data_IF_202825403641
#
_entry.id   IF_202825403641
#
_cell.length_a   1.000
_cell.length_b   1.000
_cell.length_c   1.000
_cell.angle_alpha   90.00
_cell.angle_beta   90.00
_cell.angle_gamma   90.00
#
_symmetry.space_group_name_H-M   'P 1'
#
loop_
_entity.id
_entity.type
_entity.pdbx_description
1 polymer ?
#
# COMPACT_ATOMS: atom_id res chain seq x y z
N UNK A 1 10.93 -16.15 -11.44
CA UNK A 1 10.59 -15.43 -11.17
C UNK A 1 9.78 -14.46 -10.27
N UNK A 2 10.17 -13.72 -9.10
CA UNK A 2 9.24 -13.25 -8.36
C UNK A 2 7.65 -14.02 -7.68
N UNK A 3 8.49 -15.22 -6.78
CA UNK A 3 8.43 -16.39 -6.15
C UNK A 3 8.02 -15.68 -4.48
N UNK A 4 6.90 -15.84 -3.60
CA UNK A 4 7.43 -15.77 -2.29
C UNK A 4 8.36 -16.85 -1.70
N UNK A 5 9.20 -16.44 -0.43
CA UNK A 5 10.49 -16.72 -0.14
C UNK A 5 9.94 -17.45 1.09
N UNK A 6 10.65 -18.19 2.27
CA UNK A 6 10.47 -18.68 3.49
C UNK A 6 10.89 -17.51 4.21
N UNK A 7 11.84 -16.13 3.98
CA UNK A 7 11.99 -15.28 4.97
C UNK A 7 10.47 -14.65 4.63
N UNK A 8 9.71 -14.37 3.52
CA UNK A 8 8.61 -13.82 3.52
C UNK A 8 7.47 -13.95 3.96
N UNK A 9 7.29 -15.28 3.95
CA UNK A 9 6.18 -16.39 4.53
C UNK A 9 6.44 -15.76 6.18
N UNK A 10 7.97 -15.94 6.81
CA UNK A 10 8.48 -15.69 8.34
C UNK A 10 7.73 -14.25 8.41
N UNK A 11 8.22 -13.02 7.55
CA UNK A 11 7.70 -12.01 7.72
C UNK A 11 6.13 -12.01 7.95
N UNK A 12 5.11 -12.54 7.05
CA UNK A 12 3.78 -12.45 7.20
C UNK A 12 3.35 -13.12 8.09
N UNK A 13 3.62 -14.05 9.17
CA UNK A 13 3.34 -15.04 10.16
C UNK A 13 3.13 -14.12 11.30
N UNK A 14 4.95 -13.15 11.45
CA UNK A 14 5.27 -12.91 12.28
C UNK A 14 4.08 -11.25 12.51
N UNK A 15 3.72 -11.29 11.01
CA UNK A 15 2.86 -9.58 11.40
C UNK A 15 1.60 -10.28 11.84
N UNK A 16 1.03 -11.72 10.79
CA UNK A 16 -0.08 -11.97 11.40
C UNK A 16 -0.22 -12.08 13.19
N UNK A 17 0.65 -12.78 13.75
CA UNK A 17 0.80 -13.44 15.01
C UNK A 17 0.36 -11.69 16.07
N UNK A 18 1.04 -10.55 15.48
CA UNK A 18 1.23 -9.54 16.29
C UNK A 18 -0.21 -8.81 16.05
N UNK A 19 -0.70 -9.08 14.33
CA UNK A 19 -1.80 -8.44 14.74
C UNK A 19 -3.24 -8.78 15.65
N UNK A 20 -3.35 -10.35 15.89
CA UNK A 20 -3.68 -11.20 16.23
C UNK A 20 -3.68 -10.77 17.98
N UNK A 21 -2.68 -10.66 18.02
CA UNK A 21 -2.25 -10.14 19.50
C UNK A 21 -3.38 -8.66 19.98
N UNK A 22 -3.57 -7.83 18.84
CA UNK A 22 -4.17 -6.56 18.84
C UNK A 22 -5.49 -7.24 19.01
N UNK A 23 -5.92 -7.48 17.40
CA UNK A 23 -7.18 -7.64 17.82
C UNK A 23 -8.19 -8.84 17.67
N UNK A 24 -7.29 -9.64 18.31
CA UNK A 24 -8.39 -11.01 18.22
C UNK A 24 -9.46 -10.48 19.59
N UNK A 25 -9.05 -9.88 20.71
CA UNK A 25 -10.10 -9.61 21.68
C UNK A 25 -10.98 -8.92 21.18
N UNK A 26 -10.61 -7.46 20.44
CA UNK A 26 -11.22 -6.46 20.13
C UNK A 26 -12.29 -6.99 19.36
N UNK A 27 -11.84 -7.82 18.31
CA UNK A 27 -13.25 -8.45 17.35
C UNK A 27 -13.47 -9.78 17.59
N UNK A 28 -13.40 -10.46 18.97
CA UNK A 28 -14.14 -11.20 19.40
C UNK A 28 -14.46 -12.25 18.32
N UNK A 29 -12.76 -12.77 18.17
CA UNK A 29 -12.58 -13.95 17.16
C UNK A 29 -13.03 -15.14 17.88
N UNK A 30 -13.52 -15.49 19.09
CA UNK A 30 -13.69 -16.64 19.71
C UNK A 30 -15.39 -16.84 19.11
N UNK A 31 -16.40 -15.76 19.06
CA UNK A 31 -17.92 -15.73 18.26
C UNK A 31 -18.14 -15.59 17.08
N UNK A 32 -16.92 -15.34 16.24
CA UNK A 32 -16.76 -14.84 14.78
C UNK A 32 -17.18 -16.08 13.99
N UNK A 33 -18.11 -15.38 12.89
CA UNK A 33 -17.69 -16.46 11.83
C UNK A 33 -17.04 -16.67 10.99
N UNK A 34 -16.67 -17.50 9.65
CA UNK A 34 -15.75 -17.28 8.47
C UNK A 34 -16.67 -16.09 7.89
N UNK A 35 -18.03 -15.98 7.67
CA UNK A 35 -18.47 -14.30 6.92
C UNK A 35 -17.86 -12.86 7.72
N UNK A 36 -17.18 -13.03 9.00
CA UNK A 36 -16.82 -11.99 9.97
C UNK A 36 -15.46 -10.78 8.96
N UNK A 37 -15.19 -12.61 7.78
CA UNK A 37 -13.45 -12.25 7.44
C UNK A 37 -13.59 -11.92 5.88
N UNK A 38 -13.65 -11.14 5.34
CA UNK A 38 -13.53 -10.93 4.38
C UNK A 38 -11.97 -10.73 3.43
N UNK A 39 -11.70 -11.47 2.81
CA UNK A 39 -10.06 -11.71 1.92
C UNK A 39 -9.98 -11.88 0.76
N UNK A 40 -9.06 -10.12 0.09
CA UNK A 40 -9.08 -10.35 -1.50
C UNK A 40 -7.45 -10.77 -1.44
N UNK A 41 -7.40 -11.37 -2.51
CA UNK A 41 -5.68 -10.86 -3.30
C UNK A 41 -5.84 -10.80 -4.97
N UNK A 42 -4.64 -10.61 -5.15
CA UNK A 42 -4.32 -10.28 -6.86
C UNK A 42 -4.02 -11.99 -7.21
N UNK A 43 -4.29 -12.13 -8.49
CA UNK A 43 -3.84 -13.29 -8.70
C UNK A 43 -2.55 -13.92 -9.22
N UNK A 44 -1.51 -12.97 -8.51
CA UNK A 44 0.15 -13.81 -8.32
C UNK A 44 0.14 -14.33 -7.27
N UNK A 45 0.70 -15.87 -7.39
CA UNK A 45 0.67 -16.62 -6.87
C UNK A 45 1.60 -15.95 -5.41
N UNK A 46 2.36 -15.23 -5.34
CA UNK A 46 3.45 -14.69 -4.35
C UNK A 46 2.37 -13.54 -3.10
N UNK A 47 1.22 -12.86 -3.65
CA UNK A 47 -0.05 -12.41 -3.20
C UNK A 47 -1.08 -13.15 -2.40
N UNK A 48 -1.52 -14.73 -3.11
CA UNK A 48 -2.03 -15.48 -2.75
C UNK A 48 -1.28 -16.33 -1.13
N UNK A 49 -0.24 -16.83 -1.55
CA UNK A 49 0.75 -17.31 -0.70
C UNK A 49 1.07 -16.57 0.55
N UNK A 50 0.93 -14.90 0.50
CA UNK A 50 0.90 -13.96 1.78
C UNK A 50 0.05 -14.05 2.27
N UNK A 51 -1.25 -13.49 1.95
CA UNK A 51 -2.46 -13.32 2.68
C UNK A 51 -2.93 -14.61 3.37
N UNK A 52 -1.88 -16.09 2.69
CA UNK A 52 -2.59 -17.42 3.64
C UNK A 52 -1.35 -17.21 4.20
N UNK A 53 0.23 -17.24 4.79
CA UNK A 53 1.05 -16.76 5.47
C UNK A 53 0.29 -16.08 6.68
N UNK A 54 -0.23 -14.24 6.22
CA UNK A 54 -0.21 -13.54 7.25
C UNK A 54 -1.42 -14.28 8.08
N UNK A 55 -2.73 -14.77 7.17
CA UNK A 55 -4.13 -15.65 7.67
C UNK A 55 -3.67 -16.61 8.61
N UNK A 56 -3.00 -17.26 8.35
CA UNK A 56 -2.35 -18.75 9.57
C UNK A 56 -1.65 -17.63 10.79
N UNK A 57 -1.04 -16.51 10.56
CA UNK A 57 -0.56 -16.41 12.05
C UNK A 57 -1.73 -15.54 12.73
N UNK A 58 -3.06 -14.56 11.50
CA UNK A 58 -4.06 -14.18 12.51
C UNK A 58 -5.33 -14.67 13.00
N UNK A 59 -5.58 -15.64 12.42
CA UNK A 59 -6.90 -16.83 12.68
C UNK A 59 -6.40 -17.74 13.36
N UNK A 60 -7.14 -18.25 13.93
CA UNK A 60 -7.55 -19.03 14.77
C UNK A 60 -7.52 -20.81 13.57
N UNK A 61 -7.49 -21.63 13.40
CA UNK A 61 -7.77 -22.81 12.70
C UNK A 61 -9.11 -22.73 12.03
N UNK A 62 -9.98 -23.00 13.33
CA UNK A 62 -11.28 -23.15 12.56
C UNK A 62 -11.53 -22.06 12.07
N UNK A 63 -11.46 -20.73 11.97
CA UNK A 63 -12.03 -19.39 11.21
C UNK A 63 -11.38 -19.72 10.04
N UNK A 64 -9.76 -20.25 9.92
CA UNK A 64 -8.96 -20.06 8.69
C UNK A 64 -9.40 -21.13 7.60
N UNK A 65 -9.92 -22.23 8.58
CA UNK A 65 -10.34 -23.64 7.33
C UNK A 65 -11.53 -23.50 6.58
N UNK A 66 -12.59 -21.70 6.97
CA UNK A 66 -13.88 -21.68 6.24
C UNK A 66 -13.44 -20.57 5.88
N UNK A 67 -12.52 -19.27 5.86
CA UNK A 67 -12.63 -18.22 5.15
C UNK A 67 -12.05 -18.16 4.00
N UNK A 68 -13.11 -17.96 2.81
CA UNK A 68 -12.67 -18.02 1.35
C UNK A 68 -12.06 -16.78 1.20
N UNK A 69 -11.09 -16.85 0.17
CA UNK A 69 -9.90 -15.98 -0.97
C UNK A 69 -10.68 -15.64 -1.74
N UNK A 70 -11.10 -14.38 -2.09
CA UNK A 70 -11.26 -13.95 -3.46
C UNK A 70 -10.31 -13.25 -4.18
N UNK A 71 -10.41 -13.63 -5.93
CA UNK A 71 -9.25 -13.06 -6.86
C UNK A 71 -9.99 -11.92 -7.03
N UNK A 72 -8.70 -11.38 -6.84
CA UNK A 72 -8.78 -9.64 -7.51
C UNK A 72 -8.71 -9.73 -9.24
N UNK A 73 -8.90 -9.14 -9.96
CA UNK A 73 -8.81 -9.54 -11.19
C UNK A 73 -7.50 -8.17 -11.50
N UNK A 74 -7.66 -7.58 -10.70
CA UNK A 74 -6.58 -6.08 -10.95
C UNK A 74 -5.58 -6.23 -10.00
N UNK A 75 -4.42 -5.53 -9.85
CA UNK A 75 -3.26 -4.94 -9.07
C UNK A 75 -3.72 -3.90 -8.50
N UNK A 76 -5.01 -2.94 -8.80
CA UNK A 76 -5.03 -1.77 -8.42
C UNK A 76 -6.37 -1.93 -7.19
N UNK A 77 -6.91 -3.55 -7.17
CA UNK A 77 -8.29 -3.45 -6.26
C UNK A 77 -9.36 -2.40 -7.22
N UNK A 78 -9.36 -2.34 -8.20
CA UNK A 78 -10.52 -1.34 -9.08
C UNK A 78 -11.52 -1.47 -9.21
N UNK A 79 -11.85 -2.89 -8.57
CA UNK A 79 -13.51 -3.47 -9.14
C UNK A 79 -13.83 -2.90 -10.54
N UNK A 80 -14.77 -2.66 -10.54
CA UNK A 80 -15.86 -1.72 -11.73
C UNK A 80 -15.01 -0.61 -12.54
N UNK A 81 -13.97 0.38 -11.39
CA UNK A 81 -13.88 1.09 -11.83
C UNK A 81 -12.24 1.49 -12.48
N UNK A 82 -11.52 0.10 -13.19
CA UNK A 82 -10.58 0.01 -14.12
C UNK A 82 -9.98 0.91 -14.93
N UNK A 83 -10.70 1.08 -15.98
CA UNK A 83 -10.67 1.27 -17.08
C UNK A 83 -10.36 2.70 -17.06
N UNK A 84 -9.47 3.96 -17.19
CA UNK A 84 -8.78 5.06 -17.26
C UNK A 84 -7.48 5.66 -18.10
N UNK A 85 -7.72 5.89 -19.42
CA UNK A 85 -7.22 6.32 -20.13
C UNK A 85 -6.37 7.37 -19.80
N UNK A 86 -6.85 8.61 -19.32
CA UNK A 86 -6.04 9.73 -18.63
C UNK A 86 -5.05 9.45 -17.75
N UNK A 87 -5.39 8.48 -16.56
CA UNK A 87 -4.30 7.51 -15.56
C UNK A 87 -3.30 7.17 -16.33
N UNK A 88 -3.33 6.34 -17.71
CA UNK A 88 -1.93 5.79 -18.26
C UNK A 88 -1.77 6.66 -18.80
N UNK A 89 -1.64 7.69 -19.61
CA UNK A 89 -1.17 9.48 -20.26
C UNK A 89 -0.23 9.91 -18.69
N UNK A 90 -1.21 9.83 -18.03
CA UNK A 90 -0.37 10.55 -16.67
C UNK A 90 1.15 9.65 -16.23
N UNK A 91 0.85 8.45 -16.22
CA UNK A 91 1.73 7.18 -16.27
C UNK A 91 3.26 7.66 -16.89
N UNK A 92 2.24 7.58 -18.52
CA UNK A 92 3.45 7.96 -19.50
C UNK A 92 4.76 8.36 -18.97
N UNK A 93 3.48 10.16 -18.89
CA UNK A 93 4.60 11.45 -18.39
C UNK A 93 5.68 11.26 -17.37
N UNK A 94 4.83 10.45 -16.02
CA UNK A 94 5.87 10.41 -15.11
C UNK A 94 7.20 9.30 -15.45
N UNK A 95 6.81 8.29 -16.24
CA UNK A 95 7.83 7.80 -17.15
C UNK A 95 8.97 8.59 -17.39
N UNK A 96 8.69 9.46 -18.47
CA UNK A 96 9.61 10.53 -19.03
C UNK A 96 10.40 11.40 -17.80
N UNK A 97 9.50 11.63 -16.62
CA UNK A 97 10.16 12.11 -15.66
C UNK A 97 11.14 11.64 -14.71
N UNK A 98 10.89 10.49 -14.42
CA UNK A 98 11.45 9.26 -14.10
C UNK A 98 13.13 9.30 -14.72
N UNK A 99 12.81 8.80 -15.78
CA UNK A 99 13.89 8.99 -17.11
C UNK A 99 14.87 10.37 -16.80
N UNK A 100 14.43 11.53 -17.19
CA UNK A 100 15.14 12.58 -17.10
C UNK A 100 15.75 13.16 -15.88
N UNK A 101 15.13 12.16 -14.41
CA UNK A 101 15.55 11.76 -13.12
C UNK A 101 17.26 11.27 -13.46
N UNK A 102 16.97 10.17 -14.07
CA UNK A 102 17.99 9.38 -14.02
C UNK A 102 19.46 9.72 -14.96
N UNK A 103 19.04 10.23 -16.13
CA UNK A 103 19.72 10.83 -16.81
C UNK A 103 20.78 12.35 -16.41
N UNK A 104 20.21 12.78 -15.12
CA UNK A 104 20.88 13.91 -14.09
C UNK A 104 21.76 13.36 -13.24
N UNK A 105 21.99 11.56 -12.91
CA UNK A 105 22.70 11.10 -12.23
C UNK A 105 23.72 9.86 -13.09
N UNK A 106 24.60 10.76 -13.62
CA UNK A 106 25.46 9.34 -14.84
C UNK A 106 26.16 8.21 -14.39
N UNK A 107 26.57 8.95 -12.48
CA UNK A 107 27.33 7.69 -11.76
C UNK A 107 26.17 6.64 -12.04
N UNK A 108 25.20 7.24 -11.32
CA UNK A 108 24.24 6.07 -11.05
C UNK A 108 23.78 5.05 -12.43
N UNK A 109 23.45 5.84 -13.75
CA UNK A 109 23.33 4.79 -14.63
C UNK A 109 24.72 4.26 -14.99
N UNK A 110 26.09 4.83 -14.49
CA UNK A 110 27.08 3.65 -14.70
C UNK A 110 27.26 2.51 -14.15
N UNK A 111 26.86 2.95 -12.77
CA UNK A 111 26.59 1.60 -11.81
C UNK A 111 25.37 0.45 -12.37
N UNK A 112 24.49 1.04 -12.55
CA UNK A 112 23.31 0.17 -13.06
C UNK A 112 23.75 -0.41 -14.44
N UNK A 113 24.36 -0.20 -15.26
CA UNK A 113 24.70 -0.61 -16.10
C UNK A 113 26.20 -1.73 -15.98
N UNK A 114 26.73 -1.10 -15.22
CA UNK A 114 28.10 -2.38 -14.75
C UNK A 114 27.47 -3.59 -14.11
N UNK A 115 26.71 -2.66 -13.18
CA UNK A 115 26.33 -4.17 -12.26
C UNK A 115 24.97 -4.94 -12.62
N UNK A 116 24.44 -4.72 -13.53
CA UNK A 116 23.24 -5.17 -14.37
C UNK A 116 24.20 -6.61 -15.29
N UNK A 117 25.23 -5.92 -15.55
CA UNK A 117 26.30 -6.82 -16.89
C UNK A 117 26.48 -8.22 -16.01
N UNK A 118 26.02 -8.07 -14.52
CA UNK A 118 26.60 -9.18 -13.47
C UNK A 118 25.71 -9.54 -12.88
N UNK A 119 24.74 -9.14 -13.28
CA UNK A 119 23.88 -10.00 -12.18
C UNK A 119 22.66 -10.28 -13.13
N UNK A 120 22.72 -9.72 -14.26
CA UNK A 120 21.43 -10.29 -15.28
C UNK A 120 22.76 -11.39 -16.35
N UNK A 121 21.72 -12.32 -16.37
CA UNK A 121 22.76 -13.63 -17.43
C UNK A 121 22.01 -13.30 -18.80
N UNK A 122 21.22 -12.58 -19.27
CA UNK A 122 20.78 -12.14 -20.91
C UNK A 122 20.54 -10.37 -20.47
N UNK A 123 21.35 -9.81 -21.58
CA UNK A 123 21.18 -8.50 -21.44
C UNK A 123 20.21 -8.06 -22.22
N UNK A 124 19.45 -7.61 -21.38
CA UNK A 124 18.49 -6.45 -22.58
C UNK A 124 18.58 -5.39 -21.94
N UNK A 125 18.57 -4.43 -23.07
CA UNK A 125 18.84 -3.18 -23.09
C UNK A 125 17.96 -2.09 -21.83
N UNK A 126 16.81 -2.26 -22.32
CA UNK A 126 15.49 -1.22 -21.28
C UNK A 126 15.83 -2.11 -19.74
N UNK A 127 15.53 -3.10 -19.78
CA UNK A 127 16.07 -4.01 -18.49
C UNK A 127 17.69 -3.73 -17.05
N UNK A 128 18.49 -3.75 -18.40
CA UNK A 128 19.83 -3.34 -18.08
C UNK A 128 19.75 -1.86 -17.67
N UNK A 129 19.45 -0.81 -18.15
CA UNK A 129 19.35 0.88 -17.84
C UNK A 129 18.40 1.23 -16.63
N UNK A 130 17.12 -0.11 -15.98
CA UNK A 130 16.64 0.62 -15.08
C UNK A 130 16.86 0.26 -13.38
N UNK A 131 17.08 1.28 -12.85
CA UNK A 131 17.81 0.91 -11.78
C UNK A 131 16.42 0.25 -10.87
N UNK A 132 15.10 0.47 -10.64
CA UNK A 132 14.39 -0.45 -10.07
C UNK A 132 14.23 -1.95 -10.31
N UNK A 133 14.52 -2.27 -11.44
CA UNK A 133 14.93 -3.89 -11.94
C UNK A 133 15.86 -4.21 -11.50
N UNK A 134 17.22 -3.45 -11.59
CA UNK A 134 18.21 -4.11 -10.79
C UNK A 134 18.14 -4.02 -9.26
N UNK A 135 17.31 -2.93 -8.23
CA UNK A 135 16.95 -3.17 -6.98
C UNK A 135 16.37 -4.38 -6.74
N UNK A 136 15.15 -4.29 -7.55
CA UNK A 136 14.74 -5.58 -7.11
C UNK A 136 15.34 -7.08 -7.56
N UNK A 137 16.13 -7.23 -8.22
CA UNK A 137 16.66 -8.44 -8.20
C UNK A 137 18.22 -8.27 -7.36
N UNK A 138 18.60 -7.47 -6.89
CA UNK A 138 19.83 -7.03 -5.72
C UNK A 138 18.89 -7.81 -4.43
N UNK A 139 17.53 -7.01 -3.88
CA UNK A 139 17.00 -7.29 -2.83
C UNK A 139 17.06 -8.94 -2.31
N UNK A 140 16.98 -9.55 -3.41
CA UNK A 140 17.10 -11.78 -3.83
C UNK A 140 18.24 -11.59 -2.90
N UNK A 141 19.39 -10.73 -3.33
CA UNK A 141 20.76 -10.93 -2.42
C UNK A 141 20.49 -10.88 -0.74
N UNK A 142 20.22 -9.68 -0.73
CA UNK A 142 20.24 -8.24 0.41
C UNK A 142 19.20 -9.26 1.51
N UNK A 143 18.26 -9.18 1.11
CA UNK A 143 17.40 -10.00 1.54
C UNK A 143 17.23 -11.63 2.16
N UNK A 144 17.50 -11.94 1.87
CA UNK A 144 18.17 -13.79 2.09
C UNK A 144 19.61 -13.86 2.67
N UNK A 145 19.98 -12.60 2.82
CA UNK A 145 21.31 -13.21 3.78
C UNK A 145 22.67 -13.61 2.82
N UNK A 146 22.64 -13.86 1.43
CA UNK A 146 23.00 -14.54 0.32
C UNK A 146 24.52 -13.52 -0.02
N UNK A 147 25.73 -14.08 -0.84
CA UNK A 147 26.68 -13.60 -1.15
C UNK A 147 26.06 -12.61 -2.70
N UNK A 148 26.51 -11.73 -2.86
CA UNK A 148 26.64 -10.55 -4.32
C UNK A 148 26.91 -11.66 -5.18
N UNK A 149 26.52 -11.11 -5.93
CA UNK A 149 26.67 -12.14 -7.65
C UNK A 149 28.00 -11.69 -8.01
N UNK A 150 28.85 -12.47 -8.61
CA UNK A 150 30.08 -12.14 -9.62
C UNK A 150 29.93 -12.59 -10.94
N UNK A 151 30.87 -11.88 -11.75
CA UNK A 151 30.59 -12.50 -13.06
C UNK A 151 31.07 -13.89 -13.17
N UNK A 152 30.34 -14.98 -13.77
CA UNK A 152 30.74 -16.26 -14.24
C UNK A 152 31.62 -16.61 -15.18
N UNK A 153 32.31 -15.17 -16.30
CA UNK A 153 33.11 -15.58 -17.20
C UNK A 153 34.54 -15.36 -16.60
N UNK A 154 34.72 -16.90 -16.70
CA UNK A 154 36.25 -17.12 -16.79
C UNK A 154 37.83 -16.35 -17.11
N UNK A 155 36.99 -15.89 -18.39
CA UNK A 155 38.31 -15.02 -19.03
C UNK A 155 38.36 -13.78 -18.58
N UNK A 156 37.53 -13.16 -17.39
CA UNK A 156 38.04 -11.96 -16.85
C UNK A 156 38.41 -11.47 -15.76
N UNK A 157 38.89 -10.90 -15.04
CA UNK A 157 39.38 -10.73 -13.52
C UNK A 157 37.55 -10.94 -12.67
N UNK A 158 37.50 -11.84 -12.07
CA UNK A 158 36.09 -11.72 -10.91
C UNK A 158 35.83 -10.58 -10.49
N UNK A 159 34.56 -9.92 -11.33
CA UNK A 159 33.75 -8.91 -11.51
C UNK A 159 32.66 -8.98 -10.28
N UNK A 160 32.88 -8.37 -9.12
CA UNK A 160 31.39 -8.48 -8.28
C UNK A 160 30.47 -7.38 -7.90
N UNK A 161 29.61 -7.79 -7.60
CA UNK A 161 28.94 -6.31 -6.96
C UNK A 161 28.94 -6.41 -5.74
N UNK A 162 29.18 -5.19 -5.70
CA UNK A 162 29.90 -4.69 -4.21
C UNK A 162 28.83 -3.58 -2.86
N UNK A 163 29.08 -3.89 -1.71
CA UNK A 163 27.80 -3.26 -1.03
C UNK A 163 27.99 -2.04 -1.03
N UNK A 164 28.89 -1.36 -1.54
CA UNK A 164 28.76 0.04 -1.71
C UNK A 164 27.96 0.54 -3.05
N UNK A 165 28.22 -0.19 -4.31
CA UNK A 165 27.09 -0.27 -5.44
C UNK A 165 25.35 -0.40 -4.94
N UNK A 166 25.32 -1.58 -4.48
CA UNK A 166 24.16 -1.64 -3.74
C UNK A 166 23.34 -0.47 -2.83
N UNK A 167 24.18 -0.01 -2.18
CA UNK A 167 24.44 1.11 -1.36
C UNK A 167 23.89 2.66 -1.77
N UNK A 168 24.56 2.75 -3.43
CA UNK A 168 24.51 3.41 -3.53
C UNK A 168 23.10 3.69 -4.77
N UNK A 169 22.82 2.38 -5.31
CA UNK A 169 21.69 2.34 -5.85
C UNK A 169 20.64 2.76 -5.03
N UNK A 170 20.66 2.02 -3.49
CA UNK A 170 19.45 2.02 -2.69
C UNK A 170 19.20 3.81 -2.65
N UNK A 171 20.34 4.56 -2.29
CA UNK A 171 20.11 6.12 -2.13
C UNK A 171 19.97 6.57 -3.05
N UNK A 172 20.28 6.22 -4.04
CA UNK A 172 19.45 6.99 -5.50
C UNK A 172 17.71 6.65 -5.71
N UNK A 173 17.91 5.47 -5.51
CA UNK A 173 15.74 5.29 -4.92
C UNK A 173 15.51 5.96 -4.03
N UNK A 174 15.86 6.12 -2.81
CA UNK A 174 16.07 6.89 -1.92
C UNK A 174 15.29 8.22 -2.15
N UNK A 175 16.05 8.84 -3.05
CA UNK A 175 16.27 10.00 -3.34
C UNK A 175 14.98 10.29 -4.29
N UNK A 176 15.33 9.14 -5.59
CA UNK A 176 14.30 9.58 -6.20
C UNK A 176 12.24 9.70 -5.74
N UNK A 177 12.08 8.45 -5.19
CA UNK A 177 11.25 8.25 -4.37
C UNK A 177 10.67 9.54 -3.38
N UNK A 178 11.52 10.66 -2.79
CA UNK A 178 11.45 12.08 -2.39
C UNK A 178 10.90 12.74 -4.24
N UNK A 179 11.25 12.39 -4.89
CA UNK A 179 10.65 13.53 -5.93
C UNK A 179 9.19 13.34 -6.29
N UNK A 180 8.92 11.75 -6.02
CA UNK A 180 7.51 11.25 -6.23
C UNK A 180 6.32 11.92 -5.74
N UNK A 181 6.73 12.39 -4.19
CA UNK A 181 6.04 13.48 -3.76
C UNK A 181 5.68 14.68 -4.21
N UNK A 182 6.79 15.26 -5.04
CA UNK A 182 6.55 16.68 -5.74
C UNK A 182 6.07 16.39 -7.59
N UNK A 183 5.31 15.17 -7.62
CA UNK A 183 4.84 14.91 -9.15
C UNK A 183 3.84 14.99 -9.47
N UNK A 184 3.07 16.62 -9.32
CA UNK A 184 1.61 16.78 -10.13
C UNK A 184 1.38 15.40 -10.86
N UNK A 185 1.92 14.99 -11.94
CA UNK A 185 2.02 13.71 -12.65
C UNK A 185 1.49 12.68 -11.96
N UNK A 186 2.54 12.42 -11.41
CA UNK A 186 2.13 11.26 -10.50
C UNK A 186 1.04 11.39 -9.51
N UNK A 187 1.02 12.50 -8.84
CA UNK A 187 -0.15 12.38 -7.60
C UNK A 187 -1.52 12.63 -8.97
N UNK A 188 -1.72 12.67 -10.20
CA UNK A 188 -3.17 12.57 -10.81
C UNK A 188 -3.50 11.32 -11.24
N UNK A 189 -1.97 10.26 -11.42
CA UNK A 189 -1.93 9.11 -11.89
C UNK A 189 -2.89 8.53 -10.67
N UNK A 190 -1.94 8.25 -9.38
CA UNK A 190 -2.32 7.66 -8.55
C UNK A 190 -4.04 8.00 -7.56
N UNK A 191 -4.14 8.80 -7.84
CA UNK A 191 -5.68 9.52 -7.51
C UNK A 191 -6.71 8.61 -8.62
N UNK A 192 -6.16 8.50 -9.57
CA UNK A 192 -7.41 7.93 -10.75
C UNK A 192 -7.35 6.48 -10.27
N UNK A 193 -5.99 5.60 -10.00
CA UNK A 193 -6.06 4.52 -10.14
C UNK A 193 -6.37 3.97 -8.76
N UNK A 194 -6.48 4.50 -7.49
CA UNK A 194 -6.58 4.49 -6.00
C UNK A 194 -8.59 4.67 -6.39
N UNK A 195 -9.16 4.64 -6.66
CA UNK A 195 -10.35 5.35 -7.06
C UNK A 195 -11.43 4.06 -6.76
N UNK A 196 -11.44 3.06 -7.28
CA UNK A 196 -12.24 1.90 -7.81
C UNK A 196 -11.78 1.38 -6.02
N UNK A 197 -10.70 1.49 -5.50
CA UNK A 197 -10.18 0.78 -4.01
C UNK A 197 -10.82 1.22 -3.09
N UNK A 198 -10.77 2.74 -3.49
CA UNK A 198 -11.52 3.56 -2.13
C UNK A 198 -12.61 3.86 -2.02
N UNK A 199 -13.34 3.74 -3.37
CA UNK A 199 -15.30 2.91 -2.78
C UNK A 199 -15.11 1.65 -2.69
N UNK A 200 -14.80 0.60 -2.74
CA UNK A 200 -14.61 -0.60 -2.05
C UNK A 200 -14.32 -0.72 -0.09
N UNK A 201 -13.08 0.48 -0.10
CA UNK A 201 -13.13 0.37 1.16
C UNK A 201 -14.44 1.32 1.60
N UNK A 202 -14.76 2.40 1.31
CA UNK A 202 -16.06 3.01 1.79
C UNK A 202 -17.38 2.55 1.74
N UNK A 203 -17.29 1.58 0.99
CA UNK A 203 -18.38 0.59 0.58
C UNK A 203 -18.41 -0.29 2.27
N UNK A 204 -17.32 -0.78 2.23
CA UNK A 204 -17.39 -1.54 3.28
C UNK A 204 -17.25 -0.79 4.95
N UNK A 205 -16.82 0.15 5.14
CA UNK A 205 -16.94 1.27 6.29
C UNK A 205 -18.43 1.24 6.76
N UNK A 206 -19.60 1.67 5.22
CA UNK A 206 -20.23 1.44 5.69
C UNK A 206 -21.45 0.95 6.01
N UNK A 207 -20.72 -0.31 5.61
CA UNK A 207 -21.60 -1.64 6.10
C UNK A 207 -21.06 -1.99 7.40
N UNK A 208 -19.74 -1.75 7.85
CA UNK A 208 -19.52 -2.26 8.48
C UNK A 208 -20.22 -1.38 10.36
N UNK A 209 -20.40 -0.11 9.60
CA UNK A 209 -21.73 0.62 10.74
C UNK A 209 -22.92 0.60 10.87
N UNK A 210 -23.30 -0.54 9.55
CA UNK A 210 -24.67 -0.92 9.38
C UNK A 210 -25.18 -1.77 9.75
N UNK A 211 -24.34 -2.99 9.55
CA UNK A 211 -24.28 -4.37 9.43
C UNK A 211 -23.54 -4.89 10.74
N UNK A 212 -22.19 -4.10 10.93
CA UNK A 212 -21.50 -4.98 12.23
C UNK A 212 -20.91 -5.94 11.85
N UNK A 213 -20.53 -6.17 10.03
CA UNK A 213 -19.90 -6.49 9.54
C UNK A 213 -19.83 -6.66 8.09
N UNK A 214 -18.38 -6.94 7.46
CA UNK A 214 -17.42 -7.68 8.57
C UNK A 214 -16.69 -7.35 9.26
N UNK A 215 -16.32 -7.95 10.31
CA UNK A 215 -15.02 -7.28 11.24
C UNK A 215 -13.39 -7.36 10.32
N UNK A 216 -12.95 -7.67 9.48
CA UNK A 216 -12.11 -7.54 8.88
C UNK A 216 -11.92 -8.03 7.28
N UNK A 217 -11.57 -6.55 6.35
CA UNK A 217 -11.16 -6.89 5.16
C UNK A 217 -9.82 -6.66 4.68
N UNK A 218 -9.38 -7.94 4.23
CA UNK A 218 -7.95 -8.38 4.02
C UNK A 218 -7.59 -7.62 2.33
N UNK A 219 -6.80 -6.63 1.77
CA UNK A 219 -6.09 -7.01 0.44
C UNK A 219 -5.20 -7.21 0.35
N UNK A 220 -4.26 -8.19 0.26
CA UNK A 220 -3.21 -8.67 -0.67
C UNK A 220 -2.48 -8.16 -1.60
N UNK A 221 -2.19 -6.96 -1.61
CA UNK A 221 -1.78 -6.67 -3.01
C UNK A 221 -0.04 -6.41 -3.10
N UNK A 222 0.27 -4.96 -3.50
CA UNK A 222 1.22 -4.26 -4.10
C UNK A 222 1.98 -3.15 -3.47
N UNK A 223 3.52 -2.99 -3.59
CA UNK A 223 3.70 -1.77 -3.41
C UNK A 223 2.88 -0.63 -4.01
N UNK A 224 2.49 -0.64 -5.81
CA UNK A 224 1.65 -0.16 -6.34
C UNK A 224 0.40 0.17 -5.57
N UNK A 225 0.24 -0.92 -4.91
CA UNK A 225 -1.58 -0.90 -4.64
C UNK A 225 -1.18 0.44 -3.09
N UNK A 226 -0.45 -0.04 -2.10
CA UNK A 226 -0.01 1.01 -1.39
C UNK A 226 0.36 2.66 -1.93
N UNK A 227 1.28 2.67 -2.49
CA UNK A 227 1.13 4.16 -3.38
C UNK A 227 0.28 5.06 -3.52
N UNK A 228 -0.62 4.08 -4.47
CA UNK A 228 -2.17 4.98 -5.26
C UNK A 228 -2.73 5.30 -3.70
N UNK A 229 -2.92 4.16 -3.22
CA UNK A 229 -3.75 4.73 -1.95
C UNK A 229 -3.39 5.47 -0.59
N UNK A 230 -2.23 5.70 -0.59
CA UNK A 230 -1.11 6.94 0.73
C UNK A 230 -1.48 7.91 -0.39
N UNK A 231 -1.02 7.67 -1.73
CA UNK A 231 -1.14 9.44 -2.54
C UNK A 231 -2.38 9.77 -2.81
N UNK A 232 -3.57 9.29 -2.54
CA UNK A 232 -4.72 9.19 -2.78
C UNK A 232 -5.71 10.04 -1.31
N UNK A 233 -4.71 9.35 -0.59
CA UNK A 233 -5.52 9.66 0.94
C UNK A 233 -4.72 11.37 1.51
N UNK A 234 -3.43 11.22 0.66
CA UNK A 234 -2.86 12.48 0.94
C UNK A 234 -1.62 12.54 2.02
N UNK A 235 -1.57 11.22 2.27
CA UNK A 235 -0.77 10.81 3.64
C UNK A 235 0.65 10.36 2.45
N UNK A 236 0.97 10.60 1.30
CA UNK A 236 2.43 9.82 0.85
C UNK A 236 3.48 10.43 1.47
N UNK A 237 3.90 10.11 2.06
CA UNK A 237 5.74 10.29 2.25
C UNK A 237 6.63 9.53 2.12
N UNK A 238 7.95 9.06 2.11
CA UNK A 238 9.31 8.80 1.73
C UNK A 238 8.64 7.27 1.90
N UNK A 239 7.88 6.95 3.28
CA UNK A 239 8.09 5.54 4.17
C UNK A 239 6.64 5.25 3.35
N UNK A 240 6.05 5.73 2.51
CA UNK A 240 4.30 4.92 1.91
C UNK A 240 5.11 4.93 0.47
N UNK A 241 6.33 5.95 -0.28
CA UNK A 241 6.46 5.54 -1.68
C UNK A 241 7.51 4.80 -1.93
N UNK A 242 8.43 4.18 -0.78
CA UNK A 242 8.95 2.94 -0.82
C UNK A 242 8.61 2.09 0.11
N UNK A 243 7.37 1.41 -0.08
CA UNK A 243 7.02 0.09 0.83
C UNK A 243 7.88 -0.70 0.70
N UNK A 244 8.46 -1.33 2.22
CA UNK A 244 9.16 -2.50 1.91
C UNK A 244 8.39 -4.05 2.36
N UNK A 245 8.91 -4.82 1.94
CA UNK A 245 7.97 -6.59 1.94
C UNK A 245 7.22 -6.64 3.12
N UNK A 246 6.05 -6.96 3.45
CA UNK A 246 5.25 -6.84 4.48
C UNK A 246 4.66 -5.52 4.95
N UNK A 247 5.07 -4.69 4.04
CA UNK A 247 4.35 -3.36 4.38
C UNK A 247 2.96 -3.19 4.48
N UNK A 248 2.02 -3.02 5.51
CA UNK A 248 0.61 -2.51 5.69
C UNK A 248 0.06 -1.81 6.16
N UNK A 249 -1.02 -1.12 5.36
CA UNK A 249 -1.90 0.22 5.11
C UNK A 249 -3.15 -0.98 6.03
N UNK A 250 -3.47 -0.48 7.22
CA UNK A 250 -4.79 -0.58 8.06
C UNK A 250 -5.69 0.97 8.41
N UNK A 251 -7.15 0.63 8.24
CA UNK A 251 -7.98 1.42 8.35
C UNK A 251 -8.69 0.69 9.77
N UNK A 252 -8.41 1.42 10.99
CA UNK A 252 -9.45 1.01 11.84
C UNK A 252 -10.57 1.27 11.94
N UNK A 253 -11.75 0.94 12.49
CA UNK A 253 -13.25 1.26 12.85
C UNK A 253 -13.45 1.36 14.28
N UNK A 254 -13.79 2.47 15.04
CA UNK A 254 -14.64 3.21 16.27
C UNK A 254 -15.50 3.29 16.46
N UNK A 255 -16.33 3.45 17.24
CA UNK A 255 -17.52 4.04 17.78
C UNK A 255 -17.60 4.64 19.34
N UNK A 256 -17.59 5.73 19.64
CA UNK A 256 -17.86 6.40 20.55
C UNK A 256 -19.08 5.77 21.14
N UNK A 257 -18.46 5.31 22.41
CA UNK A 257 -19.34 4.82 23.76
C UNK A 257 -20.06 5.65 24.84
N UNK A 258 -20.05 6.96 24.30
CA UNK A 258 -20.73 8.54 24.75
C UNK A 258 -22.02 8.79 24.19
N UNK A 259 -23.17 8.59 25.04
CA UNK A 259 -24.31 9.24 24.03
C UNK A 259 -24.14 10.57 24.65
N UNK A 260 -23.27 11.15 25.40
CA UNK A 260 -23.21 12.59 25.45
C UNK A 260 -24.01 13.86 24.29
N UNK A 261 -25.25 13.94 24.47
CA UNK A 261 -25.89 15.03 23.79
C UNK A 261 -24.99 15.22 21.95
N UNK A 262 -25.71 14.39 21.18
CA UNK A 262 -25.74 14.84 19.79
C UNK A 262 -27.19 14.59 19.29
N UNK A 263 -27.80 15.98 18.96
CA UNK A 263 -29.15 16.54 18.75
C UNK A 263 -28.76 15.74 17.56
N UNK A 264 -29.88 15.65 17.26
CA UNK A 264 -30.99 15.09 15.65
C UNK A 264 -29.88 14.88 14.54
N UNK A 265 -30.10 13.38 13.64
CA UNK A 265 -29.76 13.16 12.99
C UNK A 265 -27.80 13.11 12.70
N UNK A 266 -27.56 11.92 13.28
CA UNK A 266 -27.04 10.98 11.83
C UNK A 266 -26.43 9.76 12.41
N UNK A 267 -26.60 8.92 12.11
CA UNK A 267 -26.08 7.32 12.69
C UNK A 267 -24.18 7.39 12.39
N UNK A 268 -23.85 8.42 11.43
CA UNK A 268 -22.97 8.25 10.83
C UNK A 268 -21.62 9.47 12.10
N UNK A 269 -22.26 10.15 12.85
CA UNK A 269 -21.45 10.94 13.95
C UNK A 269 -20.72 10.52 15.22
N UNK A 270 -21.23 9.18 15.54
CA UNK A 270 -21.27 8.42 16.42
C UNK A 270 -19.18 7.43 15.99
N UNK A 271 -19.09 7.57 14.73
CA UNK A 271 -18.21 6.57 14.44
C UNK A 271 -17.02 7.21 13.49
N UNK A 272 -15.35 6.69 13.86
CA UNK A 272 -14.44 7.39 13.29
C UNK A 272 -13.91 6.41 12.74
N UNK A 273 -13.16 6.24 11.91
CA UNK A 273 -11.99 5.50 11.75
C UNK A 273 -10.61 6.40 12.00
N UNK A 274 -9.62 5.33 11.74
CA UNK A 274 -8.10 5.82 11.87
C UNK A 274 -6.91 5.03 11.23
N UNK A 275 -6.11 5.75 10.49
CA UNK A 275 -5.10 4.74 9.65
C UNK A 275 -3.89 4.97 10.33
N UNK A 276 -3.35 3.59 10.28
CA UNK A 276 -2.62 3.04 10.38
C UNK A 276 -1.17 2.43 9.07
N UNK A 277 0.09 3.32 9.17
CA UNK A 277 1.13 3.00 8.05
C UNK A 277 2.37 2.06 8.81
N UNK A 278 2.32 0.55 8.52
CA UNK A 278 3.41 0.03 9.17
C UNK A 278 3.66 0.32 11.09
N UNK A 279 2.03 0.33 11.79
CA UNK A 279 1.88 0.74 13.06
C UNK A 279 2.22 2.03 13.55
N UNK A 280 2.19 2.73 12.62
CA UNK A 280 2.42 4.69 12.55
C UNK A 280 1.27 5.10 12.42
N UNK A 281 0.73 6.25 13.70
CA UNK A 281 -0.59 6.50 13.10
C UNK A 281 -0.56 7.75 12.10
N UNK A 282 -1.53 7.92 11.01
CA UNK A 282 -1.10 8.80 9.84
C UNK A 282 -2.29 9.61 9.71
N UNK A 283 -3.25 8.98 10.52
CA UNK A 283 -4.81 10.13 10.68
C UNK A 283 -4.60 11.36 10.54
N UNK A 284 -3.60 12.44 11.03
CA UNK A 284 -3.77 13.24 11.53
C UNK A 284 -3.27 13.72 9.70
N UNK A 285 -2.53 13.07 8.81
CA UNK A 285 -1.97 13.12 7.58
C UNK A 285 -3.10 13.46 6.38
N UNK A 286 -4.04 12.49 6.97
CA UNK A 286 -5.00 12.81 5.90
C UNK A 286 -5.58 14.03 5.51
N UNK A 287 -5.97 14.10 4.45
CA UNK A 287 -5.58 15.52 3.69
C UNK A 287 -7.14 16.02 3.90
N UNK A 288 -8.17 15.05 4.52
CA UNK A 288 -9.84 15.70 4.85
C UNK A 288 -9.54 15.22 6.34
N UNK A 289 -8.53 15.31 7.52
CA UNK A 289 -8.73 15.07 8.32
C UNK A 289 -7.75 15.85 9.42
N UNK A 290 -7.12 16.90 8.60
CA UNK A 290 -5.66 17.70 9.07
C UNK A 290 -6.20 18.93 10.91
N UNK A 291 -7.80 18.70 10.53
CA UNK A 291 -8.11 19.87 11.44
C UNK A 291 -8.72 19.01 12.44
N UNK A 292 -8.81 17.95 12.53
CA UNK A 292 -9.76 17.22 13.54
C UNK A 292 -9.11 16.54 15.17
N UNK A 293 -9.57 16.62 15.62
CA UNK A 293 -10.27 16.26 17.30
C UNK A 293 -8.41 15.60 17.49
N UNK A 294 -7.89 16.30 18.51
CA UNK A 294 -7.11 14.70 19.45
C UNK A 294 -8.04 14.57 20.09
N UNK A 295 -8.19 13.33 20.37
CA UNK A 295 -9.44 12.59 21.35
C UNK A 295 -8.64 12.14 22.27
N UNK A 296 -8.42 12.44 23.36
CA UNK A 296 -7.97 11.74 24.96
C UNK A 296 -8.90 10.57 25.17
N UNK A 297 -8.12 9.09 24.44
CA UNK A 297 -8.77 7.55 24.89
C UNK A 297 -8.31 7.01 26.13
N UNK A 298 -8.84 6.79 27.17
CA UNK A 298 -8.76 5.84 28.44
C UNK A 298 -8.72 4.42 27.86
N UNK A 299 -7.61 3.86 28.09
CA UNK A 299 -7.68 2.66 27.84
C UNK A 299 -7.97 1.92 28.65
N UNK A 300 -8.35 0.32 28.46
CA UNK A 300 -8.97 -0.63 29.77
C UNK A 300 -8.13 -0.46 31.18
N UNK A 301 -6.57 -0.01 31.08
CA UNK A 301 -5.86 0.16 31.97
C UNK A 301 -5.93 1.65 32.78
N UNK A 302 -6.90 2.25 32.80
CA UNK A 302 -6.79 3.53 33.03
C UNK A 302 -5.79 4.55 32.88
N UNK A 303 -4.90 4.00 31.46
CA UNK A 303 -4.21 5.63 30.89
C UNK A 303 -4.54 6.05 29.63
N UNK A 304 -4.59 7.26 29.80
CA UNK A 304 -4.88 8.22 28.53
C UNK A 304 -3.94 8.16 27.65
N UNK A 305 -4.82 7.87 26.93
CA UNK A 305 -3.63 8.09 25.03
C UNK A 305 -4.49 8.65 24.59
N UNK A 306 -3.65 9.60 24.04
CA UNK A 306 -4.33 10.68 22.53
C UNK A 306 -4.12 9.72 21.30
N UNK A 307 -5.01 9.69 21.14
CA UNK A 307 -5.92 9.00 19.18
C UNK A 307 -6.04 9.95 18.42
N UNK A 308 -5.46 9.70 17.50
CA UNK A 308 -6.02 10.85 16.37
C UNK A 308 -7.16 10.10 15.89
N UNK A 309 -8.56 10.28 15.74
CA UNK A 309 -9.76 9.78 15.25
C UNK A 309 -10.25 10.32 14.30
N UNK A 310 -10.80 10.30 13.11
CA UNK A 310 -11.31 11.05 11.84
C UNK A 310 -12.73 10.45 11.46
N UNK A 311 -13.95 11.38 11.88
CA UNK A 311 -15.13 10.85 11.40
C UNK A 311 -15.14 10.15 9.84
N UNK A 312 -16.45 9.05 10.49
CA UNK A 312 -16.04 8.47 8.84
C UNK A 312 -17.44 9.21 7.70
N UNK A 313 -17.99 10.19 7.89
CA UNK A 313 -18.91 10.80 7.47
C UNK A 313 -17.49 11.55 6.54
N UNK A 314 -16.93 12.35 6.69
CA UNK A 314 -15.50 12.66 6.03
C UNK A 314 -14.90 12.26 4.92
N UNK A 315 -14.66 10.94 5.11
CA UNK A 315 -13.93 9.86 3.82
C UNK A 315 -15.14 9.75 2.86
N UNK A 316 -16.63 9.63 3.30
CA UNK A 316 -17.76 9.28 2.05
C UNK A 316 -17.70 10.45 1.64
N UNK A 317 -18.17 12.04 2.25
CA UNK A 317 -17.91 13.04 1.58
C UNK A 317 -17.06 13.37 0.49
N UNK A 318 -15.77 13.23 1.39
CA UNK A 318 -14.52 13.78 0.28
C UNK A 318 -15.05 12.73 -1.66
N UNK A 319 -15.18 11.45 -1.05
CA UNK A 319 -15.28 10.36 -2.06
C UNK A 319 -16.40 11.29 -3.10
N UNK A 320 -17.57 11.86 -2.24
CA UNK A 320 -18.34 12.07 -2.88
C UNK A 320 -18.33 13.10 -4.02
N UNK A 321 -17.96 14.52 -2.81
CA UNK A 321 -18.14 15.68 -3.39
C UNK A 321 -16.69 16.30 -3.98
N UNK A 322 -15.40 15.71 -2.76
CA UNK A 322 -13.86 16.39 -3.32
C UNK A 322 -12.97 15.60 -3.98
N UNK A 323 -13.29 14.52 -4.76
CA UNK A 323 -12.14 13.02 -5.19
C UNK A 323 -11.92 13.38 -6.54
N UNK A 324 -12.51 14.44 -6.89
CA UNK A 324 -12.40 14.36 -8.68
C UNK A 324 -12.01 15.83 -8.78
N UNK A 325 -11.82 16.73 -7.87
CA UNK A 325 -11.85 18.44 -7.94
C UNK A 325 -10.18 18.74 -8.48
N UNK A 326 -9.28 17.55 -8.52
CA UNK A 326 -7.57 17.36 -9.26
C UNK A 326 -8.10 17.47 -10.68
N UNK A 327 -9.33 17.45 -10.95
CA UNK A 327 -9.12 17.28 -12.42
C UNK A 327 -10.73 17.63 -13.13
N UNK A 328 -10.76 18.94 -12.04
CA UNK A 328 -12.47 19.46 -12.51
C UNK A 328 -13.39 18.61 -13.09
N UNK A 329 -13.39 17.52 -12.58
CA UNK A 329 -14.64 16.32 -13.00
C UNK A 329 -15.29 16.18 -11.59
N UNK A 330 -17.05 16.04 -12.06
CA UNK A 330 -17.44 15.45 -11.06
C UNK A 330 -17.73 13.96 -10.46
N UNK A 331 -17.36 12.79 -11.46
CA UNK A 331 -17.11 11.63 -11.42
C UNK A 331 -15.85 10.87 -12.23
N UNK A 332 -15.46 9.84 -12.09
CA UNK A 332 -14.58 8.74 -12.66
C UNK A 332 -14.69 8.76 -13.85
N UNK A 333 -15.76 8.97 -14.84
CA UNK A 333 -15.98 8.88 -15.88
C UNK A 333 -15.16 9.91 -16.77
N UNK A 334 -15.39 10.92 -16.43
CA UNK A 334 -15.30 12.32 -17.08
C UNK A 334 -13.89 12.97 -16.68
N UNK A 335 -13.50 12.22 -15.43
CA UNK A 335 -12.20 12.39 -15.40
C UNK A 335 -11.36 11.44 -15.86
N UNK A 336 -11.89 10.70 -16.64
CA UNK A 336 -10.69 9.15 -17.25
C UNK A 336 -11.02 9.80 -18.96
N UNK A 337 -11.66 10.85 -19.39
CA UNK A 337 -11.84 11.32 -20.56
C UNK A 337 -10.45 12.07 -21.15
N UNK A 338 -9.55 11.70 -22.24
CA UNK A 338 -8.57 12.07 -22.77
C UNK A 338 -8.93 13.51 -23.61
N UNK A 339 -8.78 14.41 -22.79
CA UNK A 339 -8.52 15.71 -23.59
C UNK A 339 -8.21 16.21 -24.13
N UNK A 340 -7.72 16.05 -25.46
CA UNK A 340 -7.21 16.24 -26.35
C UNK A 340 -6.79 18.07 -26.20
N UNK A 341 -5.50 18.20 -25.61
CA UNK A 341 -4.82 19.60 -25.33
C UNK A 341 -3.70 19.87 -26.42
#
# INVERSE_FOLDING_TARGET
LGQLTHVGVSQLLAVGQALRAVYADRLLFNTSTPEDFVVYSTKYRRTLQSALAFLYGFLTPELLHNVVLKESPSLQFCFEDCACPTSDMYLRKFNNEKSKHLNLHPAVLKLVNSASLIVYDVYEKNLASDPHSLRDALLTYVCHGARLPCSTDKSLPTLCVHTDQVSGLLSYIEWEARQYSRSPTLRRACVLRAYGMIRNIVSYLVRIISEKKPKVVLYSGHDKTILYLATALGIAADSTYLSHYASRFIIEVYRSVNKATAAIDSISSDYYFRLLFNGKDMTNRVQFCKNMLNISVINTKGLSQSLFLCPIHTIIQFLHNDYFALFNASNFKDACILHSK
#
